data_IF_045140135310
#
_entry.id   IF_045140135310
#
_cell.length_a   1.000
_cell.length_b   1.000
_cell.length_c   1.000
_cell.angle_alpha   90.00
_cell.angle_beta   90.00
_cell.angle_gamma   90.00
#
_symmetry.space_group_name_H-M   'P 1'
#
loop_
_entity.id
_entity.type
_entity.pdbx_description
1 polymer ?
#
# COMPACT_ATOMS: atom_id res chain seq x y z
N UNK A 1 -6.35 -7.18 -16.95
CA UNK A 1 -6.22 -6.80 -16.06
C UNK A 1 -5.10 -6.25 -15.68
N UNK A 2 -4.46 -4.75 -14.89
CA UNK A 2 -3.22 -4.56 -14.50
C UNK A 2 -3.07 -4.46 -13.12
N UNK A 3 -1.82 -5.72 -12.69
CA UNK A 3 -1.64 -5.27 -10.96
C UNK A 3 -1.32 -4.26 -10.62
N UNK A 4 -1.48 -3.55 -10.11
CA UNK A 4 -0.30 -2.18 -9.12
C UNK A 4 0.41 -3.07 -7.98
N UNK A 5 1.16 -2.93 -7.78
CA UNK A 5 1.86 -3.48 -6.64
C UNK A 5 2.98 -2.34 -6.00
N UNK A 6 2.73 -2.33 -4.61
CA UNK A 6 3.28 -1.07 -3.62
C UNK A 6 4.74 -2.09 -3.03
N UNK A 7 5.74 -1.85 -3.56
CA UNK A 7 6.49 -2.89 -2.46
C UNK A 7 7.63 -1.80 -1.35
N UNK A 8 7.85 -2.41 -0.19
CA UNK A 8 8.80 -1.21 0.66
C UNK A 8 9.77 -2.11 1.51
N UNK A 9 10.89 -1.62 1.75
CA UNK A 9 11.38 -1.90 3.08
C UNK A 9 12.19 -1.10 3.55
N UNK A 10 12.13 -1.41 5.01
CA UNK A 10 12.84 -0.81 6.27
C UNK A 10 13.21 -1.18 7.42
N UNK A 11 14.64 -1.57 7.27
CA UNK A 11 15.13 -1.80 8.14
C UNK A 11 16.27 -1.24 8.58
N UNK A 12 16.40 -0.87 10.39
CA UNK A 12 15.30 -1.34 11.29
C UNK A 12 14.19 -0.30 11.04
N UNK A 13 12.79 -0.75 11.10
CA UNK A 13 11.76 0.08 11.36
C UNK A 13 10.67 -0.49 11.13
N UNK A 14 9.36 -0.06 10.82
CA UNK A 14 8.12 -0.20 9.87
C UNK A 14 7.56 1.26 9.11
N UNK A 15 6.47 0.46 7.88
CA UNK A 15 5.90 1.37 7.38
C UNK A 15 4.35 1.54 7.99
N UNK A 16 3.96 2.39 7.54
CA UNK A 16 2.36 2.83 7.35
C UNK A 16 2.08 3.36 6.75
N UNK A 17 1.20 2.76 5.44
CA UNK A 17 0.80 3.53 4.24
C UNK A 17 -0.94 3.53 4.65
N UNK A 18 -1.32 4.45 4.29
CA UNK A 18 -2.89 5.27 4.65
C UNK A 18 -2.76 6.02 3.12
N UNK A 19 -4.43 6.01 3.52
CA UNK A 19 -5.10 6.93 1.88
C UNK A 19 -4.37 6.65 0.72
N UNK A 20 -4.49 5.33 0.58
CA UNK A 20 -3.64 4.95 -1.32
C UNK A 20 -5.23 5.45 -1.99
N UNK A 21 -4.21 5.94 -3.19
CA UNK A 21 -5.77 6.48 -4.37
C UNK A 21 -5.28 6.07 -5.79
N UNK A 22 -5.48 6.08 -6.34
CA UNK A 22 -5.38 5.92 -7.99
C UNK A 22 -6.80 6.63 -8.59
N UNK A 23 -6.60 7.65 -9.25
CA UNK A 23 -7.66 8.10 -10.19
C UNK A 23 -7.57 8.34 -11.51
N UNK A 24 -8.32 8.28 -12.50
CA UNK A 24 -8.29 8.47 -13.78
C UNK A 24 -8.40 10.04 -13.79
N UNK A 25 -7.24 10.53 -14.29
CA UNK A 25 -7.02 12.37 -14.84
C UNK A 25 -7.96 12.91 -14.90
N UNK A 26 -9.26 12.43 -15.96
CA UNK A 26 -10.36 13.42 -16.56
C UNK A 26 -11.37 13.06 -15.62
N UNK A 27 -11.69 12.53 -15.10
CA UNK A 27 -13.05 11.88 -14.59
C UNK A 27 -13.49 11.42 -13.26
N UNK A 28 -11.97 11.70 -12.51
CA UNK A 28 -11.86 11.64 -10.99
C UNK A 28 -11.97 10.38 -10.55
N UNK A 29 -12.67 9.36 -11.17
CA UNK A 29 -13.00 8.09 -10.81
C UNK A 29 -11.77 7.46 -9.75
N UNK A 30 -12.43 6.50 -8.73
CA UNK A 30 -10.87 5.45 -8.02
C UNK A 30 -11.21 4.66 -8.62
N UNK A 31 -10.31 4.03 -8.74
CA UNK A 31 -10.29 2.24 -9.55
C UNK A 31 -9.31 2.12 -8.37
N UNK A 32 -8.66 2.52 -7.38
CA UNK A 32 -8.31 1.67 -6.49
C UNK A 32 -8.82 1.30 -5.01
N UNK A 33 -9.16 0.26 -4.56
CA UNK A 33 -10.63 -0.32 -3.63
C UNK A 33 -9.83 -0.55 -2.25
N UNK A 34 -10.32 -0.24 -1.42
CA UNK A 34 -9.90 -0.37 0.30
C UNK A 34 -8.64 0.64 0.37
N UNK A 35 -8.28 1.76 0.03
CA UNK A 35 -7.04 2.37 0.19
C UNK A 35 -6.89 2.75 1.46
N UNK A 36 -7.75 3.31 1.94
CA UNK A 36 -8.19 3.95 3.08
C UNK A 36 -8.08 2.95 4.37
N UNK A 37 -8.20 1.28 4.06
CA UNK A 37 -8.01 0.15 5.33
C UNK A 37 -9.29 0.61 6.44
N UNK A 38 -10.23 1.12 6.08
CA UNK A 38 -11.41 1.22 7.04
C UNK A 38 -12.23 0.43 7.21
N UNK A 39 -12.16 -0.23 6.38
CA UNK A 39 -13.00 -1.62 6.03
C UNK A 39 -12.48 -2.88 7.49
N UNK A 40 -11.53 -2.38 8.23
CA UNK A 40 -10.85 -3.40 8.82
C UNK A 40 -9.94 -4.57 8.10
N UNK A 41 -10.35 -4.72 6.92
CA UNK A 41 -9.68 -6.14 6.27
C UNK A 41 -8.52 -5.23 5.46
N UNK A 42 -7.41 -6.18 5.01
CA UNK A 42 -6.87 -5.95 4.04
C UNK A 42 -7.17 -6.05 2.67
N UNK A 43 -8.32 -7.03 2.62
CA UNK A 43 -8.94 -7.37 0.85
C UNK A 43 -9.20 -6.06 0.64
N UNK A 44 -9.21 -5.71 -0.85
CA UNK A 44 -9.11 -7.28 -2.02
C UNK A 44 -7.59 -6.72 -2.42
N UNK A 45 -6.70 -5.87 -1.03
CA UNK A 45 -5.02 -6.52 -1.58
C UNK A 45 -4.66 -7.40 -0.71
N UNK A 46 -3.36 -8.24 -2.04
CA UNK A 46 -3.11 -9.46 -1.22
C UNK A 46 -1.36 -9.26 -0.76
N UNK A 47 -1.77 -9.43 0.65
CA UNK A 47 -0.28 -9.33 0.83
C UNK A 47 0.77 -10.57 0.24
N UNK A 48 2.11 -10.11 0.05
CA UNK A 48 3.03 -10.77 0.25
C UNK A 48 4.69 -10.31 0.55
N UNK A 49 5.22 -11.63 1.31
CA UNK A 49 5.92 -11.53 2.13
C UNK A 49 7.25 -11.85 1.27
N UNK A 50 8.54 -11.65 1.45
CA UNK A 50 9.75 -12.47 0.36
C UNK A 50 10.32 -13.56 1.14
N UNK A 51 9.93 -14.03 2.54
CA UNK A 51 10.45 -14.99 3.66
C UNK A 51 9.95 -15.94 4.28
N UNK A 52 8.61 -15.82 4.16
CA UNK A 52 7.92 -17.01 5.44
C UNK A 52 8.32 -16.87 6.81
N UNK A 53 8.81 -15.46 7.17
CA UNK A 53 8.97 -14.92 8.43
C UNK A 53 7.20 -14.41 8.24
N UNK A 54 6.77 -14.93 9.45
CA UNK A 54 5.23 -14.46 9.86
C UNK A 54 6.00 -13.48 10.61
N UNK A 55 6.23 -11.99 9.97
CA UNK A 55 5.99 -10.09 10.19
C UNK A 55 4.70 -10.14 9.63
N UNK A 56 3.61 -10.11 11.16
CA UNK A 56 2.00 -9.71 10.99
C UNK A 56 2.00 -8.69 10.89
N UNK A 57 1.83 -8.17 8.93
CA UNK A 57 0.97 -7.48 7.75
C UNK A 57 -0.54 -7.06 8.39
N UNK A 58 -0.85 -6.53 9.15
CA UNK A 58 -2.24 -6.36 9.59
C UNK A 58 -2.89 -5.00 9.08
N UNK A 59 -4.09 -4.57 8.77
CA UNK A 59 -4.44 -3.41 9.19
C UNK A 59 -4.71 -3.18 10.68
N UNK A 60 -3.81 -2.49 10.91
CA UNK A 60 -4.39 -1.79 12.41
C UNK A 60 -4.93 -0.78 13.07
N UNK A 61 -6.05 -0.94 13.71
CA UNK A 61 -6.40 0.64 14.53
C UNK A 61 -5.30 1.19 15.27
N UNK A 62 -4.69 2.79 14.25
CA UNK A 62 -3.43 3.06 14.92
C UNK A 62 -3.88 4.29 15.41
N UNK A 63 -4.51 4.85 16.10
CA UNK A 63 -4.50 5.65 17.33
C UNK A 63 -3.14 6.52 17.12
N UNK A 64 -2.89 7.28 16.01
CA UNK A 64 -1.46 8.28 16.06
C UNK A 64 -0.39 7.83 15.07
N UNK A 65 -0.66 6.67 14.10
CA UNK A 65 0.28 6.61 13.06
C UNK A 65 -0.80 6.61 11.36
N UNK A 66 -2.24 6.52 11.56
CA UNK A 66 -3.12 6.48 10.55
C UNK A 66 -3.16 7.89 9.84
N UNK A 67 -2.95 8.36 8.91
CA UNK A 67 -2.89 9.61 8.37
C UNK A 67 -4.35 10.28 8.24
N UNK A 68 -5.27 9.85 8.05
CA UNK A 68 -6.90 9.93 8.05
C UNK A 68 -7.36 8.69 8.95
N UNK A 69 -8.94 8.87 9.05
CA UNK A 69 -9.79 7.61 9.63
C UNK A 69 -8.79 7.11 10.97
N UNK A 70 -9.43 5.87 10.97
CA UNK A 70 -8.83 5.13 12.74
C UNK A 70 -7.37 3.69 12.00
N UNK A 71 -7.63 3.15 10.79
CA UNK A 71 -7.10 2.32 10.23
C UNK A 71 -5.87 2.55 8.70
N UNK A 72 -5.14 2.07 9.13
CA UNK A 72 -4.09 2.33 7.99
C UNK A 72 -3.16 0.70 8.07
N UNK A 73 -2.47 0.20 6.96
CA UNK A 73 -1.82 -0.70 7.01
C UNK A 73 -0.35 -0.76 7.17
N UNK A 74 -0.08 -1.40 7.76
CA UNK A 74 1.33 -1.56 8.89
C UNK A 74 2.04 -2.42 8.24
N UNK A 75 3.43 -2.55 8.06
CA UNK A 75 4.36 -3.51 7.67
C UNK A 75 5.75 -3.31 8.82
N UNK A 76 5.89 -4.04 9.06
CA UNK A 76 7.75 -4.48 10.37
C UNK A 76 8.18 -4.83 9.50
N UNK A 77 8.60 -5.22 8.33
CA UNK A 77 9.20 -6.09 6.95
C UNK A 77 10.90 -6.01 7.12
N UNK A 78 11.06 -7.18 7.58
CA UNK A 78 12.87 -6.98 7.73
C UNK A 78 13.82 -8.15 6.91
N UNK A 79 14.71 -7.50 6.41
CA UNK A 79 15.82 -8.19 5.56
C UNK A 79 15.48 -7.92 4.06
N UNK A 80 14.35 -8.32 3.30
CA UNK A 80 13.77 -7.92 1.98
C UNK A 80 12.48 -7.37 2.17
N UNK A 81 12.80 -6.78 0.61
CA UNK A 81 10.72 -6.08 0.43
C UNK A 81 10.03 -6.88 0.62
N UNK A 82 8.40 -6.45 1.17
CA UNK A 82 7.62 -7.14 1.56
C UNK A 82 6.73 -5.82 0.77
N UNK A 83 5.39 -6.36 -0.03
CA UNK A 83 4.59 -6.21 -1.23
C UNK A 83 3.17 -6.29 -0.78
N UNK A 84 2.45 -5.02 -0.84
CA UNK A 84 0.64 -5.34 -1.35
C UNK A 84 0.43 -4.97 -2.32
N UNK A 85 -0.41 -5.56 -3.29
CA UNK A 85 -0.68 -5.47 -5.10
C UNK A 85 -2.32 -5.98 -4.68
N UNK A 86 -2.86 -5.31 -6.26
CA UNK A 86 -4.64 -5.57 -6.68
C UNK A 86 -4.45 -5.32 -7.67
N UNK A 87 -5.27 -6.45 -8.10
CA UNK A 87 -5.45 -6.24 -9.59
C UNK A 87 -6.36 -5.35 -10.09
N UNK A 88 -6.62 -4.24 -11.49
CA UNK A 88 -6.67 -3.57 -11.31
C UNK A 88 -7.57 -3.81 -12.60
N UNK A 89 -9.15 -2.73 -12.89
CA UNK A 89 -9.26 -2.70 -14.43
C UNK A 89 -9.15 -1.61 -14.77
N UNK A 90 -8.00 -1.02 -15.98
CA UNK A 90 -7.98 0.22 -16.55
C UNK A 90 -8.43 0.22 -17.83
N UNK A 91 -8.60 1.08 -18.07
CA UNK A 91 -9.37 1.64 -19.53
C UNK A 91 -7.69 2.05 -20.31
N UNK A 92 -7.35 1.36 -21.65
CA UNK A 92 -6.27 1.67 -22.75
C UNK A 92 -6.32 3.05 -22.97
N UNK A 93 -4.65 3.77 -22.50
CA UNK A 93 -4.38 4.98 -23.17
C UNK A 93 -5.39 6.11 -22.11
N UNK A 94 -5.53 5.90 -20.83
CA UNK A 94 -5.96 6.66 -20.25
C UNK A 94 -5.16 6.76 -19.14
N UNK A 95 -4.87 8.28 -18.32
CA UNK A 95 -4.11 8.70 -17.36
C UNK A 95 -4.23 8.36 -15.82
N UNK A 96 -3.73 8.19 -15.07
CA UNK A 96 -3.90 7.45 -13.83
C UNK A 96 -2.94 8.49 -12.84
N UNK A 97 -3.45 9.12 -11.62
CA UNK A 97 -2.70 10.20 -10.68
C UNK A 97 -2.88 8.97 -9.49
N UNK A 98 -1.49 8.49 -9.21
CA UNK A 98 -1.40 7.67 -7.97
C UNK A 98 -0.96 8.62 -7.20
N UNK A 99 -1.82 8.51 -6.00
CA UNK A 99 -1.52 9.34 -4.20
C UNK A 99 -1.19 8.16 -3.17
N UNK A 100 -0.82 8.23 -2.13
CA UNK A 100 -0.97 7.59 -0.89
C UNK A 100 0.16 8.52 0.14
N UNK A 101 0.11 8.18 1.88
CA UNK A 101 0.58 8.17 2.59
C UNK A 101 1.22 7.71 3.28
N UNK A 102 2.79 8.13 3.68
CA UNK A 102 3.63 6.93 3.63
C UNK A 102 4.21 7.51 5.17
N UNK A 103 4.04 6.99 6.07
CA UNK A 103 4.90 7.05 7.46
C UNK A 103 6.27 6.39 7.95
N UNK A 104 7.31 6.77 8.15
CA UNK A 104 8.12 5.82 7.58
C UNK A 104 8.92 6.28 9.43
N UNK A 105 9.12 5.26 10.02
CA UNK A 105 9.33 4.68 11.61
C UNK A 105 11.31 4.94 12.29
N UNK A 106 12.20 4.08 10.66
CA UNK A 106 13.36 3.68 10.69
C UNK A 106 14.01 4.48 10.80
N UNK A 107 14.31 6.10 10.13
CA UNK A 107 14.84 7.12 10.02
C UNK A 107 14.69 6.97 7.90
N UNK A 108 15.60 6.83 7.05
CA UNK A 108 15.62 7.81 5.65
C UNK A 108 15.13 6.56 5.50
N UNK A 109 14.18 6.57 4.10
CA UNK A 109 13.80 5.19 3.25
C UNK A 109 15.03 4.36 2.59
N UNK A 110 14.59 3.17 2.98
CA UNK A 110 15.65 1.87 2.65
C UNK A 110 15.05 2.21 1.02
N UNK A 111 13.73 1.12 0.72
CA UNK A 111 13.45 1.17 -0.63
C UNK A 111 11.67 1.48 -0.38
N UNK A 112 11.81 2.17 -1.33
CA UNK A 112 10.19 2.16 -1.34
C UNK A 112 10.27 2.05 -3.74
N UNK A 113 8.96 1.23 -3.90
CA UNK A 113 8.67 0.94 -5.41
C UNK A 113 7.34 0.86 -5.55
N UNK A 114 6.85 1.88 -6.66
CA UNK A 114 5.77 1.49 -7.30
C UNK A 114 5.56 0.85 -8.62
N UNK A 115 4.80 -0.17 -8.82
CA UNK A 115 5.45 -1.23 -9.94
C UNK A 115 3.42 -1.03 -10.73
N UNK A 116 3.54 -1.46 -11.93
CA UNK A 116 2.43 -1.51 -12.80
C UNK A 116 2.94 -2.62 -13.26
N UNK A 117 2.14 -4.04 -13.55
CA UNK A 117 2.19 -5.38 -14.53
C UNK A 117 1.16 -5.13 -15.49
N UNK A 118 1.42 -5.57 -16.51
CA UNK A 118 0.10 -6.02 -17.34
C UNK A 118 0.17 -7.50 -17.79
#
# INVERSE_FOLDING_TARGET
QTMITFAFRQDPGYWVIDDMSMRETNTGIEVLQNGDFENELLAPFSYCNQQGIDVTSTTYPSNNQSHSGTYAFVDFTANAPDYISQMLTLAIGHMYNISFSLLNSGGPVNSFMVMMSV
#
